data_IF_465977074651
#
_entry.id   IF_465977074651
#
_cell.length_a   1.000
_cell.length_b   1.000
_cell.length_c   1.000
_cell.angle_alpha   90.00
_cell.angle_beta   90.00
_cell.angle_gamma   90.00
#
_symmetry.space_group_name_H-M   'P 1'
#
loop_
_entity.id
_entity.type
_entity.pdbx_description
1 polymer ?
#
# COMPACT_ATOMS: atom_id res chain seq x y z
N UNK A 1 -52.18 -11.73 7.98
CA UNK A 1 -51.49 -10.96 6.81
C UNK A 1 -50.80 -9.49 7.49
N UNK A 2 -49.45 -10.45 7.34
CA UNK A 2 -48.22 -9.27 7.66
C UNK A 2 -47.89 -8.78 7.21
N UNK A 3 -47.21 -7.45 7.07
CA UNK A 3 -46.55 -6.53 6.40
C UNK A 3 -45.15 -7.54 5.74
N UNK A 4 -44.78 -7.18 4.58
CA UNK A 4 -43.20 -7.52 4.00
C UNK A 4 -42.59 -6.53 4.55
N UNK A 5 -41.10 -7.33 5.32
CA UNK A 5 -40.02 -6.01 5.88
C UNK A 5 -39.85 -5.32 4.55
N UNK A 6 -39.64 -4.32 4.43
CA UNK A 6 -38.84 -3.67 3.37
C UNK A 6 -37.24 -3.92 4.02
N UNK A 7 -36.57 -4.67 3.05
CA UNK A 7 -35.29 -4.67 2.87
C UNK A 7 -34.80 -3.19 2.58
N UNK A 8 -34.27 -2.23 3.37
CA UNK A 8 -33.81 -1.03 3.54
C UNK A 8 -32.37 -1.31 2.82
N UNK A 9 -31.79 -1.61 1.83
CA UNK A 9 -30.61 -1.92 0.90
C UNK A 9 -29.82 -0.07 1.93
N UNK A 10 -29.35 -0.80 3.21
CA UNK A 10 -27.74 0.55 3.49
C UNK A 10 -27.17 1.12 2.50
N UNK A 11 -27.28 1.97 1.73
CA UNK A 11 -26.52 2.54 0.90
C UNK A 11 -25.26 3.85 1.69
N UNK A 12 -25.27 3.36 2.83
CA UNK A 12 -24.14 4.25 3.30
C UNK A 12 -22.80 3.94 2.84
N UNK A 13 -22.62 5.02 2.80
CA UNK A 13 -21.23 5.53 2.42
C UNK A 13 -20.21 4.70 3.01
N UNK A 14 -19.94 3.70 3.19
CA UNK A 14 -18.40 2.74 3.36
C UNK A 14 -17.28 3.12 2.82
N UNK A 15 -16.57 3.29 4.85
CA UNK A 15 -15.26 3.98 4.96
C UNK A 15 -14.80 2.98 3.95
N UNK A 16 -13.62 3.37 3.38
CA UNK A 16 -12.40 2.33 2.36
C UNK A 16 -11.25 3.14 2.35
N UNK A 17 -10.35 2.22 2.13
CA UNK A 17 -9.38 3.12 2.08
C UNK A 17 -8.72 4.22 1.33
N UNK A 18 -8.08 4.79 1.41
CA UNK A 18 -7.18 5.83 0.41
C UNK A 18 -6.04 5.49 0.01
N UNK A 19 -5.74 6.03 -1.39
CA UNK A 19 -4.43 5.69 -2.01
C UNK A 19 -4.16 7.16 -2.41
N UNK A 20 -2.72 7.57 -2.37
CA UNK A 20 -2.42 9.06 -3.18
C UNK A 20 -1.34 8.83 -3.19
N UNK A 21 -0.40 8.99 -4.69
CA UNK A 21 0.79 9.06 -5.20
C UNK A 21 0.98 10.37 -6.15
N UNK A 22 2.28 10.18 -5.85
CA UNK A 22 3.08 11.73 -6.77
C UNK A 22 4.54 11.62 -6.95
N UNK A 23 4.41 12.30 -8.03
CA UNK A 23 6.08 12.01 -8.65
C UNK A 23 5.88 13.57 -9.46
N UNK A 24 7.52 14.24 -8.76
CA UNK A 24 7.89 15.66 -9.16
C UNK A 24 9.06 15.32 -9.26
N UNK A 25 8.88 16.38 -11.14
CA UNK A 25 9.66 16.20 -12.12
C UNK A 25 10.96 17.18 -12.01
N UNK A 26 10.70 18.29 -11.20
CA UNK A 26 11.84 19.31 -10.77
C UNK A 26 12.60 18.82 -9.69
N UNK A 27 12.42 17.54 -9.24
CA UNK A 27 12.88 16.78 -8.36
C UNK A 27 12.92 16.82 -6.65
N UNK A 28 11.82 18.23 -6.42
CA UNK A 28 11.43 18.34 -5.48
C UNK A 28 11.09 17.14 -4.20
N UNK A 29 10.94 17.58 -2.83
CA UNK A 29 10.63 16.32 -1.85
C UNK A 29 8.92 16.45 -1.70
N UNK A 30 8.56 15.08 -2.58
CA UNK A 30 6.53 15.23 -2.32
C UNK A 30 6.09 14.47 -1.11
N UNK A 31 7.12 14.18 0.25
CA UNK A 31 6.53 13.56 1.74
C UNK A 31 5.20 14.71 2.21
N UNK A 32 5.76 16.24 1.71
CA UNK A 32 4.62 16.87 2.73
C UNK A 32 3.24 17.22 1.40
N UNK A 33 3.34 16.74 0.16
CA UNK A 33 2.12 16.74 -0.47
C UNK A 33 1.56 15.10 -0.16
N UNK A 34 2.49 14.13 0.16
CA UNK A 34 1.13 13.09 0.42
C UNK A 34 0.84 13.28 1.99
N UNK A 35 1.77 13.87 2.68
CA UNK A 35 0.83 13.93 4.03
C UNK A 35 -0.57 14.42 3.81
N UNK A 36 -0.11 15.83 3.66
CA UNK A 36 -1.55 16.74 2.84
C UNK A 36 -2.74 15.92 2.11
N UNK A 37 -2.62 14.96 1.07
CA UNK A 37 -3.31 14.50 0.38
C UNK A 37 -3.76 13.21 1.23
N UNK A 38 -2.96 12.15 2.42
CA UNK A 38 -3.53 11.46 3.29
C UNK A 38 -4.42 11.85 3.82
N UNK A 39 -4.07 13.25 4.76
CA UNK A 39 -5.23 14.20 5.67
C UNK A 39 -6.14 14.75 5.18
N UNK A 40 -6.41 14.45 3.89
CA UNK A 40 -7.54 15.01 3.00
C UNK A 40 -8.24 13.56 3.04
N UNK A 41 -7.60 12.52 2.76
CA UNK A 41 -8.17 11.25 2.42
C UNK A 41 -8.65 10.44 3.81
N UNK A 42 -8.25 10.88 5.18
CA UNK A 42 -8.47 10.78 6.81
C UNK A 42 -9.66 10.02 6.77
N UNK A 43 -10.62 10.50 6.23
CA UNK A 43 -12.13 9.93 6.23
C UNK A 43 -12.59 8.78 5.95
N UNK A 44 -11.52 8.35 5.28
CA UNK A 44 -11.50 6.75 4.17
C UNK A 44 -10.83 6.11 5.30
N UNK A 45 -10.20 6.35 6.15
CA UNK A 45 -9.18 5.08 6.70
C UNK A 45 -8.61 5.76 7.93
N UNK A 46 -9.32 5.20 8.91
CA UNK A 46 -8.15 5.68 10.57
C UNK A 46 -7.68 4.61 11.54
N UNK A 47 -7.18 3.48 11.21
CA UNK A 47 -6.49 2.31 11.65
C UNK A 47 -5.24 2.59 11.68
N UNK A 48 -5.19 3.00 10.51
CA UNK A 48 -3.51 2.62 9.82
C UNK A 48 -3.03 3.72 9.05
N UNK A 49 -1.96 4.32 8.70
CA UNK A 49 -1.73 5.03 7.58
C UNK A 49 -0.07 4.78 7.35
N UNK A 50 0.49 5.51 5.94
CA UNK A 50 2.31 5.11 5.81
C UNK A 50 2.34 5.86 4.63
N UNK A 51 3.70 6.17 4.65
CA UNK A 51 4.26 6.81 3.30
C UNK A 51 5.40 6.18 2.96
N UNK A 52 6.14 6.17 1.89
CA UNK A 52 6.77 5.59 1.07
C UNK A 52 7.44 6.45 -0.12
N UNK A 53 8.93 6.99 0.26
CA UNK A 53 9.41 7.69 -1.20
C UNK A 53 10.54 7.40 -1.51
N UNK A 54 10.98 7.66 -2.96
CA UNK A 54 11.33 7.47 -3.17
C UNK A 54 12.55 8.77 -4.14
N UNK A 55 14.08 9.08 -3.55
CA UNK A 55 14.83 9.45 -5.22
C UNK A 55 15.29 9.27 -6.36
N UNK A 56 14.49 9.61 -7.24
CA UNK A 56 15.17 9.17 -9.04
C UNK A 56 15.99 9.72 -9.14
N UNK A 57 16.92 10.89 -8.66
CA UNK A 57 18.45 10.93 -8.55
C UNK A 57 19.04 10.05 -8.04
N UNK A 58 18.90 9.51 -6.80
CA UNK A 58 19.43 8.88 -5.92
C UNK A 58 20.35 7.24 -6.54
N UNK A 59 20.53 6.66 -5.55
CA UNK A 59 21.17 5.52 -5.60
C UNK A 59 19.80 4.45 -5.71
N UNK A 60 20.01 3.36 -6.85
CA UNK A 60 18.67 3.19 -7.66
C UNK A 60 18.34 2.02 -6.32
N UNK A 61 17.29 1.91 -6.25
CA UNK A 61 16.55 0.67 -5.02
C UNK A 61 16.41 1.04 -4.34
N UNK A 62 16.57 2.28 -3.52
CA UNK A 62 16.54 2.44 -1.96
C UNK A 62 14.74 3.59 -1.75
N UNK A 63 13.63 3.28 -1.05
CA UNK A 63 12.81 3.58 -0.75
C UNK A 63 12.95 4.13 0.72
N UNK A 64 12.41 5.05 1.11
CA UNK A 64 12.46 5.35 2.78
C UNK A 64 11.05 5.09 2.99
N UNK A 65 10.38 4.56 4.17
CA UNK A 65 9.06 4.64 4.27
C UNK A 65 8.61 4.26 5.55
N UNK A 66 8.02 4.91 6.30
CA UNK A 66 7.33 5.32 7.66
C UNK A 66 5.24 4.88 7.63
N UNK A 67 5.74 4.22 8.32
CA UNK A 67 3.71 3.37 8.92
C UNK A 67 3.38 3.61 10.36
N UNK A 68 2.47 3.35 10.71
CA UNK A 68 1.96 3.37 11.71
C UNK A 68 0.72 2.84 11.74
N UNK A 69 0.16 2.74 12.90
CA UNK A 69 -1.06 2.72 13.74
C UNK A 69 -1.83 4.13 14.18
N UNK A 70 -2.67 4.63 13.73
CA UNK A 70 -3.76 5.99 14.45
C UNK A 70 -3.92 6.67 12.81
N UNK A 71 -4.10 8.18 13.55
CA UNK A 71 -4.23 9.21 12.44
C UNK A 71 -2.81 9.32 11.99
N UNK A 72 -2.77 10.21 10.69
CA UNK A 72 -1.80 10.62 9.94
C UNK A 72 -1.23 11.95 10.47
N UNK A 73 -1.93 12.85 11.40
CA UNK A 73 -1.26 13.47 12.26
C UNK A 73 -0.49 12.89 13.43
N UNK A 74 -0.93 11.83 13.96
CA UNK A 74 -0.60 11.01 15.54
C UNK A 74 0.58 10.30 14.57
N UNK A 75 0.96 9.33 13.66
CA UNK A 75 1.94 8.61 13.14
C UNK A 75 2.96 9.75 12.31
N UNK A 76 2.10 10.72 11.78
CA UNK A 76 3.78 11.79 10.86
C UNK A 76 4.21 12.82 11.83
N UNK A 77 4.92 13.31 12.59
CA UNK A 77 5.60 14.19 13.35
C UNK A 77 6.42 14.33 12.31
N UNK A 78 6.61 16.38 12.46
CA UNK A 78 7.15 16.89 11.66
C UNK A 78 8.61 16.16 11.60
N UNK A 79 9.33 16.16 12.42
CA UNK A 79 10.93 15.14 12.20
C UNK A 79 10.39 13.62 11.51
N UNK A 80 9.50 13.06 11.76
CA UNK A 80 9.72 11.66 10.54
C UNK A 80 9.27 11.96 9.15
N UNK A 81 8.81 13.41 8.87
CA UNK A 81 8.35 13.77 7.42
C UNK A 81 9.62 14.35 7.02
N UNK A 82 10.72 15.02 8.01
CA UNK A 82 11.88 15.44 7.51
C UNK A 82 13.14 14.18 6.91
N UNK A 83 12.57 13.50 7.48
CA UNK A 83 13.35 11.56 7.18
C UNK A 83 12.72 11.13 5.80
N UNK A 84 11.81 11.50 5.44
CA UNK A 84 11.23 10.94 4.35
C UNK A 84 11.38 11.93 3.15
N UNK A 85 12.54 12.04 2.45
CA UNK A 85 13.09 12.63 1.07
C UNK A 85 13.16 12.00 0.08
N UNK A 86 12.35 12.47 -1.33
CA UNK A 86 12.59 12.06 -2.10
C UNK A 86 11.68 12.75 -3.30
N UNK A 87 11.88 12.78 -4.53
CA UNK A 87 10.53 13.18 -5.55
C UNK A 87 9.68 12.19 -6.09
N UNK A 88 9.07 11.25 -5.72
CA UNK A 88 8.61 10.27 -6.20
C UNK A 88 8.03 9.52 -4.78
N UNK A 89 6.73 9.36 -4.96
CA UNK A 89 6.35 8.73 -3.26
C UNK A 89 4.51 8.05 -3.42
N UNK A 90 4.11 7.26 -2.92
CA UNK A 90 3.06 7.04 -2.71
C UNK A 90 2.79 6.47 -1.03
N UNK A 91 1.45 7.25 -0.39
CA UNK A 91 1.44 7.15 0.81
C UNK A 91 -0.43 5.99 1.13
N UNK A 92 -0.92 5.21 2.02
CA UNK A 92 -1.66 5.14 2.04
C UNK A 92 -2.63 5.12 3.54
N UNK A 93 -3.96 5.36 3.56
CA UNK A 93 -4.53 5.40 4.91
C UNK A 93 -5.26 3.93 4.61
N UNK A 94 -5.48 3.17 5.48
CA UNK A 94 -6.50 2.08 5.60
C UNK A 94 -7.41 2.14 6.59
N UNK A 95 -9.07 1.47 6.21
CA UNK A 95 -9.82 1.08 7.25
C UNK A 95 -9.81 -0.57 7.33
N UNK A 96 -9.84 -1.61 8.27
CA UNK A 96 -9.76 -2.48 7.95
C UNK A 96 -11.41 -3.04 8.06
N UNK A 97 -11.65 -4.25 6.89
CA UNK A 97 -12.78 -4.75 6.91
C UNK A 97 -12.70 -6.31 7.25
N UNK A 98 -11.61 -6.75 7.15
CA UNK A 98 -10.99 -7.96 7.78
C UNK A 98 -9.77 -8.21 7.98
N UNK A 99 -9.25 -8.92 9.01
CA UNK A 99 -7.61 -9.12 9.21
C UNK A 99 -7.22 -8.22 10.93
N UNK A 100 -5.97 -8.46 11.42
CA UNK A 100 -5.52 -7.72 12.47
C UNK A 100 -5.18 -6.47 12.54
N UNK A 101 -5.35 -5.65 13.28
CA UNK A 101 -4.67 -4.54 13.39
C UNK A 101 -3.45 -4.12 13.85
N UNK A 102 -2.25 -4.51 13.12
CA UNK A 102 -1.02 -4.44 13.25
C UNK A 102 0.15 -4.01 12.52
N UNK A 103 0.93 -3.05 12.94
CA UNK A 103 1.60 -2.19 12.12
C UNK A 103 2.00 -3.07 10.58
N UNK A 104 2.65 -4.17 10.65
CA UNK A 104 2.85 -5.11 9.44
C UNK A 104 1.75 -4.68 8.47
N UNK A 105 0.72 -5.25 8.67
CA UNK A 105 -0.67 -4.87 7.69
C UNK A 105 -0.66 -3.50 7.24
N UNK A 106 -0.04 -2.36 7.68
CA UNK A 106 -0.32 -1.20 7.42
C UNK A 106 0.66 -0.70 5.97
N UNK A 107 -0.25 -0.14 5.33
CA UNK A 107 0.29 0.52 3.63
C UNK A 107 1.38 1.42 3.77
N UNK A 108 2.46 2.08 3.07
CA UNK A 108 2.42 1.09 1.60
C UNK A 108 3.51 -0.29 2.36
N UNK A 109 3.37 -1.54 1.19
CA UNK A 109 4.28 -2.72 2.07
C UNK A 109 5.95 -2.45 1.15
N UNK A 110 6.64 -2.32 1.33
CA UNK A 110 8.15 -1.95 0.82
C UNK A 110 8.77 -3.40 1.35
N UNK A 111 9.00 -4.00 -0.11
CA UNK A 111 9.99 -5.40 -0.22
C UNK A 111 11.10 -4.93 -0.93
N UNK A 112 11.92 -5.94 -0.30
CA UNK A 112 13.58 -5.31 -1.00
C UNK A 112 13.88 -7.04 -1.68
N UNK A 113 13.99 -6.67 -2.68
CA UNK A 113 14.70 -7.62 -3.27
C UNK A 113 16.01 -7.79 -4.75
N UNK A 114 16.05 -8.65 -5.23
CA UNK A 114 17.08 -8.95 -6.24
C UNK A 114 17.49 -7.27 -7.41
N UNK A 115 16.23 -6.49 -7.60
CA UNK A 115 16.81 -5.36 -8.43
C UNK A 115 16.53 -4.03 -7.72
N UNK A 116 16.19 -4.49 -6.12
CA UNK A 116 16.29 -3.10 -5.28
C UNK A 116 14.85 -3.19 -4.45
N UNK A 117 14.24 -2.02 -3.96
CA UNK A 117 13.13 -1.85 -3.23
C UNK A 117 12.23 -1.61 -4.35
N UNK A 118 10.97 -2.27 -3.81
CA UNK A 118 9.40 -2.40 -4.64
C UNK A 118 8.23 -1.56 -3.38
N UNK A 119 7.59 -0.76 -3.67
CA UNK A 119 7.07 0.00 -2.79
C UNK A 119 5.30 -0.12 -3.44
N UNK A 120 4.64 -0.66 -2.62
CA UNK A 120 3.09 -1.27 -3.15
C UNK A 120 2.16 -0.70 -2.42
N UNK A 121 0.83 0.18 -2.94
CA UNK A 121 -0.01 0.36 -1.65
C UNK A 121 -1.37 0.11 -2.84
N UNK A 122 -2.49 -0.76 -2.02
CA UNK A 122 -3.27 -1.14 -2.40
C UNK A 122 -4.88 -0.76 -1.87
N UNK A 123 -5.83 -0.65 -3.07
CA UNK A 123 -7.17 0.13 -2.61
C UNK A 123 -7.90 -1.36 -2.77
N UNK A 124 -7.92 -2.63 -2.27
CA UNK A 124 -9.12 -3.76 -2.75
C UNK A 124 -8.85 -4.77 -2.32
N UNK A 125 -9.38 -5.73 -2.93
CA UNK A 125 -9.45 -7.45 -2.25
C UNK A 125 -9.54 -8.71 -3.74
N UNK A 126 -8.41 -8.88 -3.29
CA UNK A 126 -7.98 -10.20 -4.17
C UNK A 126 -8.91 -11.46 -3.81
N UNK A 127 -9.87 -11.35 -4.87
CA UNK A 127 -11.13 -12.64 -4.60
C UNK A 127 -10.36 -14.06 -4.74
N UNK A 128 -9.27 -14.30 -4.84
CA UNK A 128 -8.51 -15.35 -4.83
C UNK A 128 -7.21 -15.34 -4.26
N UNK A 129 -6.91 -14.39 -3.09
CA UNK A 129 -6.30 -14.61 -2.43
C UNK A 129 -5.30 -15.35 -1.50
N UNK A 130 -6.32 -16.14 -0.93
CA UNK A 130 -5.72 -17.58 -0.22
C UNK A 130 -5.38 -18.71 -0.99
N UNK A 131 -6.22 -18.71 -2.92
CA UNK A 131 -5.61 -19.76 -3.67
C UNK A 131 -4.19 -19.66 -3.87
N UNK A 132 -3.51 -18.29 -4.11
CA UNK A 132 -2.59 -17.54 -4.62
C UNK A 132 -1.07 -17.77 -3.95
N UNK A 133 -1.84 -17.26 -2.37
CA UNK A 133 -0.85 -17.55 -1.46
C UNK A 133 -0.61 -19.09 -1.34
N UNK A 134 -1.39 -20.00 -1.24
CA UNK A 134 -1.21 -21.16 -1.19
C UNK A 134 -0.26 -21.92 -2.35
N UNK A 135 -0.44 -21.81 -3.01
CA UNK A 135 0.30 -21.66 -4.51
C UNK A 135 1.67 -21.35 -4.87
N UNK A 136 1.84 -19.64 -3.84
CA UNK A 136 3.42 -19.25 -3.63
C UNK A 136 4.20 -19.91 -2.45
N UNK A 137 3.54 -20.02 -1.71
CA UNK A 137 4.12 -21.01 -0.31
C UNK A 137 4.79 -21.99 -1.03
N UNK A 138 3.45 -23.18 -1.47
CA UNK A 138 4.26 -24.37 -2.48
C UNK A 138 5.63 -23.90 -3.00
N UNK A 139 5.79 -23.09 -3.43
CA UNK A 139 6.91 -22.41 -4.51
C UNK A 139 8.33 -22.18 -3.80
N UNK A 140 7.96 -22.27 -2.38
CA UNK A 140 9.21 -21.23 -1.21
C UNK A 140 8.58 -19.78 -0.77
N UNK A 141 7.67 -19.54 -1.32
CA UNK A 141 7.32 -17.95 -0.74
C UNK A 141 7.25 -17.58 0.88
N UNK A 142 7.73 -16.81 1.05
CA UNK A 142 7.89 -16.75 3.15
C UNK A 142 6.70 -15.74 3.19
N UNK A 143 5.65 -15.67 3.57
CA UNK A 143 4.94 -14.26 3.99
C UNK A 143 5.18 -13.37 5.18
N UNK A 144 5.18 -12.32 5.44
CA UNK A 144 5.02 -11.74 6.49
C UNK A 144 3.38 -11.00 7.07
N UNK A 145 3.27 -10.36 6.38
CA UNK A 145 1.60 -10.15 6.89
C UNK A 145 0.88 -10.87 6.25
N UNK A 146 -0.45 -10.28 6.52
CA UNK A 146 -1.93 -11.16 6.21
C UNK A 146 -2.80 -10.69 4.68
N UNK A 147 -1.78 -9.67 4.34
CA UNK A 147 -2.78 -9.05 3.72
C UNK A 147 -2.22 -9.19 2.15
N UNK A 148 -3.43 -9.30 1.39
CA UNK A 148 -3.28 -9.82 0.12
C UNK A 148 -2.39 -8.52 -0.55
N UNK A 149 -2.30 -7.53 -0.74
CA UNK A 149 -1.42 -6.86 -1.47
C UNK A 149 0.41 -7.63 -1.34
N UNK A 150 0.36 -8.11 -0.31
CA UNK A 150 1.66 -8.57 -0.56
C UNK A 150 2.24 -10.05 -1.73
N UNK A 151 0.65 -10.71 -1.74
CA UNK A 151 0.98 -11.36 -2.74
C UNK A 151 0.94 -11.00 -4.15
N UNK A 152 0.42 -9.46 -4.45
CA UNK A 152 0.65 -8.85 -5.65
C UNK A 152 2.25 -8.52 -5.40
N UNK A 153 2.20 -8.12 -4.70
CA UNK A 153 4.14 -7.72 -4.31
C UNK A 153 5.08 -8.30 -4.54
N UNK A 154 4.54 -10.11 -4.13
CA UNK A 154 5.35 -10.79 -4.21
C UNK A 154 5.80 -11.00 -6.08
N UNK A 155 4.53 -11.59 -6.32
CA UNK A 155 3.99 -12.01 -7.66
C UNK A 155 4.79 -10.75 -8.56
N UNK A 156 4.58 -9.38 -8.83
CA UNK A 156 5.49 -8.51 -8.92
C UNK A 156 7.19 -8.70 -9.03
N UNK A 157 7.55 -9.01 -7.79
CA UNK A 157 9.12 -9.18 -7.40
C UNK A 157 9.51 -10.14 -8.30
N UNK A 158 8.92 -10.94 -8.54
CA UNK A 158 9.34 -12.73 -9.23
C UNK A 158 9.24 -12.36 -10.15
N UNK A 159 8.67 -12.22 -11.20
CA UNK A 159 7.97 -11.38 -12.48
C UNK A 159 9.09 -10.68 -12.89
N UNK A 160 10.16 -9.50 -12.22
CA UNK A 160 10.77 -8.74 -12.48
C UNK A 160 11.93 -8.98 -12.55
N UNK A 161 12.59 -10.51 -11.60
CA UNK A 161 13.56 -10.88 -11.95
C UNK A 161 13.93 -11.48 -13.17
N UNK A 162 13.02 -11.82 -13.94
CA UNK A 162 12.85 -11.88 -15.47
C UNK A 162 12.81 -11.10 -16.63
N UNK A 163 11.87 -9.76 -16.25
CA UNK A 163 11.71 -8.71 -16.76
C UNK A 163 12.54 -7.90 -17.29
N UNK A 164 12.22 -6.80 -17.94
CA UNK A 164 12.84 -5.71 -18.21
C UNK A 164 12.23 -4.34 -17.30
N UNK A 165 11.11 -4.22 -17.35
CA UNK A 165 10.13 -3.19 -16.63
C UNK A 165 9.15 -4.33 -15.25
N UNK A 166 8.23 -2.90 -14.92
CA UNK A 166 7.28 -3.57 -14.00
C UNK A 166 5.91 -3.65 -14.68
N UNK A 167 6.14 -2.94 -15.74
CA UNK A 167 4.64 -3.39 -17.42
C UNK A 167 4.83 -5.05 -17.68
N UNK A 168 6.25 -5.20 -17.77
CA UNK A 168 6.33 -6.29 -18.27
C UNK A 168 6.11 -7.44 -17.57
N UNK A 169 6.58 -7.57 -16.30
CA UNK A 169 6.30 -8.37 -15.35
C UNK A 169 4.79 -8.60 -14.91
N UNK A 170 3.79 -7.37 -15.02
CA UNK A 170 2.35 -7.52 -14.83
C UNK A 170 2.06 -8.50 -15.45
N UNK A 171 2.15 -8.50 -17.25
CA UNK A 171 1.72 -9.43 -18.22
C UNK A 171 2.03 -10.69 -18.23
N UNK A 172 3.29 -11.11 -17.42
CA UNK A 172 3.54 -12.15 -17.65
C UNK A 172 3.33 -13.17 -16.24
N UNK A 173 2.41 -12.93 -15.27
CA UNK A 173 1.65 -13.30 -14.36
C UNK A 173 0.16 -13.65 -14.23
N UNK A 174 0.06 -13.97 -15.28
CA UNK A 174 -1.43 -14.25 -16.11
C UNK A 174 -1.71 -16.02 -15.93
#
# INVERSE_FOLDING_TARGET
MQPSSNNCYDTGLREECGVFGIYDLDGADVSPSIYYGLSALQHRGQESCGIAVSDTSGPKGHVKSHKGLGLVNEVFKESKLDELTGNIGIGHVRYSTTGSTTVENAQPLVLNYLKGSLALAHNGNLVNAMELREQMENTGAIFHTSIDSEIIAYGIARERVHSKTVEEAKVGGQ
#
